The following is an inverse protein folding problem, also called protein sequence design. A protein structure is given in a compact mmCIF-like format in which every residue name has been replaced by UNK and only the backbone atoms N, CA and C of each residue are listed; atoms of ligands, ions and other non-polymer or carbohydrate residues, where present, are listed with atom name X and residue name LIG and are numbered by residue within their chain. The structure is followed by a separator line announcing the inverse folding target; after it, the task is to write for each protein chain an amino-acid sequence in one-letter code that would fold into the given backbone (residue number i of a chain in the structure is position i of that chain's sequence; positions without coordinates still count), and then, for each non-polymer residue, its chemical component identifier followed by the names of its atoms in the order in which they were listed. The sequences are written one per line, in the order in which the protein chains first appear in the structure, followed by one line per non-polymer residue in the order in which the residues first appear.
data_IF_372243165331
#
_entry.id   IF_372243165331
#
_cell.length_a   1.000
_cell.length_b   1.000
_cell.length_c   1.000
_cell.angle_alpha   90.00
_cell.angle_beta   90.00
_cell.angle_gamma   90.00
#
_symmetry.space_group_name_H-M   'P 1'
#
loop_
_entity.id
_entity.type
_entity.pdbx_description
1 polymer ?
#
# COMPACT_ATOMS: atom_id res chain seq x y z
N UNK A 1 12.20 3.02 3.27
CA UNK A 1 10.81 3.47 2.60
C UNK A 1 9.92 3.35 3.24
N UNK A 2 8.61 4.54 3.06
CA UNK A 2 7.35 3.97 4.08
C UNK A 2 6.39 4.04 2.86
N UNK A 3 5.86 2.52 2.75
CA UNK A 3 4.22 2.19 1.82
C UNK A 3 3.34 2.89 2.65
N UNK A 4 2.68 3.51 1.75
CA UNK A 4 0.77 4.23 2.20
C UNK A 4 0.15 3.25 0.97
N UNK A 5 -0.65 2.95 1.92
CA UNK A 5 -1.83 1.86 0.98
C UNK A 5 -3.38 2.71 1.36
N UNK A 6 -3.67 2.74 0.07
CA UNK A 6 -5.08 3.78 0.59
C UNK A 6 -6.34 2.97 -0.41
N UNK A 7 -7.46 2.07 0.13
CA UNK A 7 -7.88 1.67 -0.87
C UNK A 7 -9.42 1.55 -0.47
N UNK A 8 -9.73 2.83 -0.38
CA UNK A 8 -11.13 3.20 0.16
C UNK A 8 -11.64 3.98 -1.06
N UNK A 9 -10.85 4.71 -1.91
CA UNK A 9 -11.65 5.00 -3.06
C UNK A 9 -10.43 4.60 -4.38
N UNK A 10 -10.98 3.06 -4.63
CA UNK A 10 -9.95 2.83 -5.70
C UNK A 10 -8.24 2.07 -5.28
N UNK A 11 -7.12 2.24 -6.05
CA UNK A 11 -6.23 1.77 -5.06
C UNK A 11 -5.44 2.57 -5.80
N UNK A 12 -4.74 3.45 -4.43
CA UNK A 12 -4.05 4.63 -4.40
C UNK A 12 -2.66 4.10 -3.69
N UNK A 13 -1.39 3.90 -4.10
CA UNK A 13 -0.21 4.06 -3.26
C UNK A 13 0.90 4.84 -3.23
N UNK A 14 1.13 5.39 -2.49
CA UNK A 14 2.48 5.92 -2.11
C UNK A 14 3.73 5.38 -1.26
N UNK A 15 4.50 5.40 -2.43
CA UNK A 15 5.98 5.03 -2.00
C UNK A 15 6.97 6.16 -1.74
N UNK A 16 7.18 6.39 -0.46
CA UNK A 16 8.39 7.55 0.08
C UNK A 16 9.12 7.56 1.14
N UNK A 17 9.69 8.41 1.48
CA UNK A 17 10.38 8.34 3.43
C UNK A 17 9.58 9.79 3.79
N UNK A 18 10.78 10.00 4.98
CA UNK A 18 10.18 11.29 5.29
C UNK A 18 10.41 12.40 4.93
N UNK A 19 11.20 12.79 3.87
CA UNK A 19 11.93 13.89 3.18
C UNK A 19 10.96 14.16 1.76
N UNK A 20 10.63 12.89 1.16
CA UNK A 20 9.89 13.36 0.04
C UNK A 20 9.04 12.00 -0.36
N UNK A 21 8.27 11.84 -1.07
CA UNK A 21 7.91 10.87 -2.04
C UNK A 21 8.34 10.43 -3.32
N UNK A 22 8.49 9.45 -3.70
CA UNK A 22 9.37 8.57 -4.15
C UNK A 22 8.70 8.43 -5.89
N UNK A 23 7.54 7.14 -5.58
CA UNK A 23 6.14 7.31 -6.71
C UNK A 23 5.09 6.46 -5.95
N UNK A 24 4.22 7.04 -7.01
CA UNK A 24 3.08 6.80 -6.76
C UNK A 24 1.86 6.22 -7.74
N UNK A 25 0.96 5.58 -7.43
CA UNK A 25 0.09 4.47 -8.28
C UNK A 25 -1.18 5.04 -8.05
N UNK A 26 -1.71 5.39 -8.97
CA UNK A 26 -3.36 5.92 -8.38
C UNK A 26 -4.40 5.15 -9.37
N UNK A 27 -4.99 4.18 -9.11
CA UNK A 27 -6.33 3.76 -10.30
C UNK A 27 -7.49 3.98 -9.58
N UNK A 28 -8.19 4.90 -9.69
CA UNK A 28 -9.53 5.85 -9.38
C UNK A 28 -10.34 4.30 -9.43
N UNK A 29 -10.29 3.32 -10.55
CA UNK A 29 -11.80 2.38 -10.83
C UNK A 29 -11.32 1.66 -11.02
N UNK A 30 -11.09 0.62 -10.04
CA UNK A 30 -10.33 -0.98 -9.96
C UNK A 30 -11.40 -1.59 -9.54
N UNK A 31 -11.93 -3.09 -10.44
CA UNK A 31 -12.63 -3.32 -10.56
C UNK A 31 -12.66 -4.59 -8.95
N UNK A 32 -11.31 -5.53 -9.51
CA UNK A 32 -10.90 -6.34 -8.12
C UNK A 32 -10.12 -5.62 -6.83
N UNK A 33 -10.17 -4.84 -6.19
CA UNK A 33 -8.64 -4.50 -5.65
C UNK A 33 -7.99 -5.58 -4.70
N UNK A 34 -8.52 -6.60 -4.31
CA UNK A 34 -8.18 -7.99 -3.79
C UNK A 34 -6.93 -8.29 -4.58
N UNK A 35 -7.53 -8.77 -6.18
CA UNK A 35 -6.72 -9.13 -7.05
C UNK A 35 -5.12 -8.54 -7.53
N UNK A 36 -5.30 -7.20 -7.52
CA UNK A 36 -4.40 -6.18 -8.30
C UNK A 36 -3.45 -6.20 -7.01
N UNK A 37 -3.71 -5.93 -5.77
CA UNK A 37 -3.44 -4.72 -4.43
C UNK A 37 -1.79 -4.87 -5.00
N UNK A 38 -1.56 -6.73 -4.51
CA UNK A 38 -0.02 -7.07 -4.28
C UNK A 38 0.34 -6.55 -5.79
N UNK A 39 -0.02 -7.19 -6.94
CA UNK A 39 0.91 -6.76 -7.97
C UNK A 39 1.34 -5.64 -8.25
N UNK A 40 0.29 -4.56 -7.70
CA UNK A 40 0.54 -3.20 -8.03
C UNK A 40 1.61 -2.64 -7.09
N UNK A 41 1.86 -3.23 -5.59
CA UNK A 41 2.66 -2.79 -4.74
C UNK A 41 4.29 -3.32 -5.78
N UNK A 42 4.42 -4.52 -6.14
CA UNK A 42 5.35 -4.80 -6.53
C UNK A 42 5.92 -3.82 -7.88
N UNK A 43 4.87 -3.05 -8.28
CA UNK A 43 5.00 -2.61 -9.30
C UNK A 43 5.77 -1.56 -9.23
N UNK A 44 4.96 -0.86 -8.04
CA UNK A 44 5.38 0.40 -7.38
C UNK A 44 7.04 0.61 -7.31
N UNK A 45 7.36 -0.69 -6.20
CA UNK A 45 8.29 -0.95 -6.03
C UNK A 45 9.13 -0.85 -6.73
N UNK A 46 9.14 -1.87 -8.16
CA UNK A 46 9.77 -2.07 -9.17
C UNK A 46 9.95 -0.79 -9.65
N UNK A 47 9.00 -0.04 -10.10
CA UNK A 47 9.12 1.25 -10.86
C UNK A 47 9.89 2.41 -9.82
N UNK A 48 10.53 2.13 -8.87
CA UNK A 48 11.45 3.57 -8.02
C UNK A 48 12.62 2.37 -7.71
N UNK A 49 12.98 1.42 -8.42
CA UNK A 49 13.94 0.53 -8.24
C UNK A 49 14.45 0.10 -6.77
N UNK A 50 13.20 -0.16 -5.96
CA UNK A 50 13.32 -0.84 -4.66
C UNK A 50 12.63 -2.27 -4.80
N UNK A 51 12.70 -2.75 -3.28
CA UNK A 51 12.45 -3.97 -3.28
C UNK A 51 11.60 -3.90 -1.63
N UNK A 52 10.90 -5.84 -1.16
CA UNK A 52 10.66 -5.15 -0.01
C UNK A 52 11.84 -4.84 1.09
N UNK A 53 12.32 -5.37 0.57
CA UNK A 53 13.62 -5.10 1.86
C UNK A 53 13.85 -3.89 2.23
N UNK A 54 13.37 -3.28 1.06
CA UNK A 54 13.72 -1.60 1.56
C UNK A 54 12.53 -0.84 2.10
N UNK A 55 11.80 -1.66 2.61
CA UNK A 55 10.00 -0.61 3.18
C UNK A 55 10.88 -0.71 4.72
N UNK A 56 10.77 -0.28 5.80
CA UNK A 56 10.77 0.15 6.87
C UNK A 56 9.40 0.35 7.85
N UNK A 57 8.09 0.76 6.78
CA UNK A 57 7.21 0.80 7.53
C UNK A 57 6.07 0.57 6.89
N UNK A 58 4.60 0.35 6.98
CA UNK A 58 3.90 0.48 6.33
C UNK A 58 2.38 1.35 6.62
N UNK A 59 1.76 2.28 6.06
CA UNK A 59 0.53 2.82 6.54
C UNK A 59 -0.25 2.60 6.03
N UNK A 60 -2.05 2.27 6.28
CA UNK A 60 -2.50 1.80 5.88
C UNK A 60 -3.89 2.69 6.18
N UNK A 61 -4.59 3.38 4.91
CA UNK A 61 -5.89 3.58 5.60
C UNK A 61 -7.31 3.17 5.94
N UNK A 62 -7.55 2.96 7.13
CA UNK A 62 -8.41 2.63 7.90
C UNK A 62 -9.99 2.99 7.18
N UNK A 63 -10.45 3.83 6.29
CA UNK A 63 -11.44 4.39 6.38
C UNK A 63 -11.70 5.68 6.75
N UNK A 64 -12.98 6.43 6.43
CA UNK A 64 -14.38 6.08 5.62
C UNK A 64 -13.64 5.41 4.26
N UNK A 65 -14.84 4.98 3.65
CA UNK A 65 -14.60 4.74 2.05
C UNK A 65 -15.19 3.32 1.72
N UNK A 66 -15.03 2.99 0.69
CA UNK A 66 -15.39 1.02 0.44
C UNK A 66 -14.52 0.28 1.35
N UNK A 67 -16.00 -0.22 2.16
CA UNK A 67 -15.57 -1.21 2.85
C UNK A 67 -15.09 -2.62 2.39
N UNK A 68 -15.83 -3.42 1.08
CA UNK A 68 -14.50 -4.18 1.12
C UNK A 68 -12.78 -3.86 0.31
N UNK A 69 -13.00 -2.36 -0.11
CA UNK A 69 -11.37 -2.32 -0.22
C UNK A 69 -10.64 -1.68 0.72
N UNK A 70 -11.29 -1.41 1.84
CA UNK A 70 -10.71 -0.86 3.00
C UNK A 70 -10.32 -2.46 3.68
N UNK A 71 -11.15 -2.49 4.24
CA UNK A 71 -10.62 -4.29 4.54
C UNK A 71 -9.34 -5.08 3.64
N UNK A 72 -9.36 -4.76 2.24
CA UNK A 72 -8.44 -5.52 1.64
C UNK A 72 -7.71 -4.63 2.09
N UNK A 73 -7.30 -3.40 1.92
CA UNK A 73 -5.76 -2.92 2.17
C UNK A 73 -5.27 -3.39 3.35
N UNK A 74 -6.10 -2.97 4.73
CA UNK A 74 -5.87 -3.56 6.00
C UNK A 74 -5.16 -5.31 6.21
N UNK A 75 -5.83 -5.93 5.56
CA UNK A 75 -5.51 -6.90 5.66
C UNK A 75 -4.17 -7.07 4.73
N UNK A 76 -3.77 -7.17 3.33
CA UNK A 76 -2.63 -6.42 3.01
C UNK A 76 -1.85 -6.07 3.49
N UNK A 77 -2.22 -4.94 3.99
CA UNK A 77 -0.90 -4.29 4.86
C UNK A 77 -0.30 -5.11 5.78
N UNK A 78 -1.34 -5.59 6.97
CA UNK A 78 -0.65 -6.78 7.91
C UNK A 78 0.09 -7.52 7.60
N UNK A 79 -0.53 -8.73 6.93
CA UNK A 79 0.14 -9.63 6.69
C UNK A 79 1.63 -9.01 5.80
N UNK A 80 1.81 -8.11 5.17
CA UNK A 80 2.74 -7.62 4.75
C UNK A 80 4.21 -6.99 5.74
N UNK A 81 3.56 -6.53 6.38
CA UNK A 81 4.43 -6.09 7.68
C UNK A 81 4.55 -7.26 8.61
N UNK A 82 3.65 -8.16 8.70
CA UNK A 82 4.29 -9.34 9.67
C UNK A 82 5.36 -10.15 8.78
N UNK A 83 5.24 -10.10 7.43
CA UNK A 83 6.48 -10.86 6.77
C UNK A 83 7.42 -10.52 6.39
N UNK A 84 7.26 -9.44 6.92
CA UNK A 84 8.74 -8.27 6.59
C UNK A 84 9.09 -7.99 7.97
N UNK A 85 8.26 -8.13 9.08
CA UNK A 85 8.64 -7.81 10.42
C UNK A 85 8.65 -6.39 10.69
N UNK A 86 8.18 -5.34 10.42
CA UNK A 86 7.91 -3.68 10.31
C UNK A 86 6.89 -3.85 10.74
N UNK A 87 6.90 -2.48 11.22
CA UNK A 87 5.58 -1.97 12.04
C UNK A 87 4.07 -1.73 10.56
N UNK A 88 3.36 -1.58 11.46
CA UNK A 88 2.13 -1.38 10.42
C UNK A 88 1.24 -0.42 11.49
N UNK A 89 0.60 0.90 10.59
CA UNK A 89 0.05 1.84 11.31
C UNK A 89 -1.42 1.91 10.33
N UNK A 90 -2.17 2.24 11.24
CA UNK A 90 -3.71 2.45 10.23
C UNK A 90 -4.29 3.89 10.59
N UNK A 91 -4.60 4.78 9.95
CA UNK A 91 -4.91 6.01 9.93
C UNK A 91 -6.40 6.22 8.65
#
# INVERSE_FOLDING_TARGET
MILLIDCSKGLNLILGNRKKIIQTLNKPRIKKVSEALVAEIENLLNSASKSYKDLTKIIVINGPGSFTGVRTGVTVAKVLALSLNIPVCGI
#
